data_IF_867476642366
#
_entry.id   IF_867476642366
#
_cell.length_a   1.000
_cell.length_b   1.000
_cell.length_c   1.000
_cell.angle_alpha   90.00
_cell.angle_beta   90.00
_cell.angle_gamma   90.00
#
_symmetry.space_group_name_H-M   'P 1'
#
loop_
_entity.id
_entity.type
_entity.pdbx_description
1 polymer ?
#
# COMPACT_ATOMS: atom_id res chain seq x y z
N UNK A 1 -2.95 -9.71 32.01
CA UNK A 1 -3.32 -8.81 30.23
C UNK A 1 -1.80 -8.61 30.00
N UNK A 2 -1.94 -9.70 29.17
CA UNK A 2 -0.05 -9.58 28.51
C UNK A 2 -0.10 -8.13 27.32
N UNK A 3 0.28 -7.27 28.07
CA UNK A 3 0.50 -6.00 27.07
C UNK A 3 1.43 -6.61 25.71
N UNK A 4 0.78 -6.37 24.81
CA UNK A 4 0.94 -7.18 23.60
C UNK A 4 1.90 -5.92 22.84
N UNK A 5 3.04 -6.37 22.45
CA UNK A 5 3.69 -4.80 22.04
C UNK A 5 3.15 -4.90 20.30
N UNK A 6 2.65 -3.39 19.86
CA UNK A 6 2.34 -3.19 18.33
C UNK A 6 3.68 -4.38 17.44
N UNK A 7 4.71 -3.93 17.68
CA UNK A 7 5.90 -4.71 16.96
C UNK A 7 5.72 -6.17 17.11
N UNK A 8 5.60 -7.36 18.15
CA UNK A 8 5.25 -8.34 18.40
C UNK A 8 3.78 -8.65 17.24
N UNK A 9 2.92 -7.77 17.45
CA UNK A 9 1.41 -8.31 17.03
C UNK A 9 1.60 -8.17 15.12
N UNK A 10 2.56 -7.23 14.77
CA UNK A 10 2.60 -7.00 13.38
C UNK A 10 3.45 -8.03 12.47
N UNK A 11 4.67 -8.49 13.38
CA UNK A 11 5.34 -9.54 12.83
C UNK A 11 4.59 -10.67 12.78
N UNK A 12 3.66 -10.91 13.84
CA UNK A 12 2.95 -12.49 13.83
C UNK A 12 1.80 -12.69 12.85
N UNK A 13 1.61 -11.22 12.14
CA UNK A 13 0.65 -11.41 10.81
C UNK A 13 0.92 -12.55 10.09
N UNK A 14 -0.16 -13.05 9.30
CA UNK A 14 0.22 -14.45 8.71
C UNK A 14 0.08 -14.08 7.34
N UNK A 15 1.57 -13.44 7.15
CA UNK A 15 1.97 -12.64 5.99
C UNK A 15 1.74 -14.15 4.33
N UNK A 16 2.19 -14.75 4.60
CA UNK A 16 1.80 -16.03 3.83
C UNK A 16 0.55 -16.00 3.53
N UNK A 17 -0.77 -16.51 3.92
CA UNK A 17 -2.09 -16.65 3.93
C UNK A 17 -2.64 -15.14 3.29
N UNK A 18 -2.36 -13.69 3.58
CA UNK A 18 -2.87 -12.70 2.88
C UNK A 18 -2.03 -12.65 1.85
N UNK A 19 -0.70 -13.24 1.59
CA UNK A 19 -0.39 -13.18 -0.05
C UNK A 19 -1.17 -14.37 -0.71
N UNK A 20 -1.51 -15.14 -0.59
CA UNK A 20 -2.22 -16.27 -1.09
C UNK A 20 -4.13 -15.93 -1.41
N UNK A 21 -4.53 -15.12 -0.35
CA UNK A 21 -6.04 -14.60 -0.46
C UNK A 21 -5.81 -13.51 -1.59
N UNK A 22 -4.58 -12.73 -1.42
CA UNK A 22 -4.51 -11.33 -2.55
C UNK A 22 -4.33 -12.11 -3.84
N UNK A 23 -3.55 -13.19 -4.19
CA UNK A 23 -3.37 -13.64 -5.72
C UNK A 23 -4.95 -14.21 -5.83
N UNK A 24 -5.56 -15.20 -5.21
CA UNK A 24 -6.57 -15.52 -5.31
C UNK A 24 -7.75 -14.42 -6.19
N UNK A 25 -7.83 -13.44 -5.54
CA UNK A 25 -8.92 -12.30 -5.80
C UNK A 25 -8.26 -11.29 -6.89
N UNK A 26 -6.88 -11.50 -7.38
CA UNK A 26 -6.03 -10.70 -8.63
C UNK A 26 -6.53 -11.65 -9.51
N UNK A 27 -6.36 -12.91 -9.73
CA UNK A 27 -6.79 -14.05 -10.59
C UNK A 27 -7.95 -14.42 -10.80
N UNK A 28 -9.25 -13.52 -10.24
CA UNK A 28 -10.53 -14.05 -10.14
C UNK A 28 -10.92 -12.48 -10.82
N UNK A 29 -10.14 -11.46 -10.56
CA UNK A 29 -10.13 -10.00 -11.12
C UNK A 29 -10.09 -10.11 -12.86
N UNK A 30 -8.86 -10.71 -13.18
CA UNK A 30 -7.73 -11.36 -14.24
C UNK A 30 -8.98 -12.42 -15.15
N UNK A 31 -9.49 -13.44 -14.65
CA UNK A 31 -10.64 -13.78 -15.42
C UNK A 31 -11.85 -13.52 -15.64
N UNK A 32 -12.42 -12.40 -14.91
CA UNK A 32 -13.73 -11.49 -14.99
C UNK A 32 -13.30 -10.45 -16.80
N UNK A 33 -11.74 -10.12 -16.29
CA UNK A 33 -11.81 -9.59 -17.48
C UNK A 33 -11.49 -10.16 -18.69
N UNK A 34 -10.99 -10.86 -18.80
CA UNK A 34 -10.84 -12.25 -20.05
C UNK A 34 -11.86 -12.28 -20.28
N UNK A 35 -13.35 -12.70 -19.25
CA UNK A 35 -14.73 -13.01 -20.02
C UNK A 35 -15.42 -11.87 -20.43
N UNK A 36 -14.72 -10.33 -19.90
CA UNK A 36 -15.26 -9.18 -20.50
C UNK A 36 -16.47 -8.77 -19.90
N UNK A 37 -16.39 -9.35 -18.84
CA UNK A 37 -17.70 -9.17 -17.26
C UNK A 37 -16.74 -8.18 -16.49
N UNK A 38 -17.65 -6.74 -17.48
CA UNK A 38 -16.71 -5.79 -16.53
C UNK A 38 -17.54 -5.49 -15.46
N UNK A 39 -18.63 -5.54 -15.13
CA UNK A 39 -18.88 -5.26 -13.89
C UNK A 39 -19.07 -6.33 -12.84
N UNK A 40 -18.58 -7.43 -12.75
CA UNK A 40 -17.74 -8.43 -11.86
C UNK A 40 -16.75 -7.86 -11.61
N UNK A 41 -15.79 -7.12 -12.85
CA UNK A 41 -14.29 -7.20 -12.38
C UNK A 41 -14.52 -5.73 -11.33
N UNK A 42 -15.63 -5.18 -11.29
CA UNK A 42 -15.43 -3.84 -10.59
C UNK A 42 -15.99 -4.40 -9.45
N UNK A 43 -16.73 -5.02 -9.36
CA UNK A 43 -17.49 -5.73 -7.77
C UNK A 43 -16.22 -6.52 -7.24
N UNK A 44 -15.44 -7.14 -7.95
CA UNK A 44 -13.84 -7.86 -7.49
C UNK A 44 -12.71 -7.07 -7.09
N UNK A 45 -12.83 -5.70 -7.81
CA UNK A 45 -12.11 -4.94 -7.79
C UNK A 45 -12.45 -4.04 -5.89
N UNK A 46 -13.52 -3.35 -5.69
CA UNK A 46 -14.24 -3.16 -4.51
C UNK A 46 -14.06 -4.31 -3.48
N UNK A 47 -13.97 -5.38 -3.62
CA UNK A 47 -13.91 -6.26 -2.40
C UNK A 47 -12.60 -6.12 -2.43
N UNK A 48 -11.69 -6.43 -3.18
CA UNK A 48 -9.98 -6.11 -3.39
C UNK A 48 -9.37 -4.68 -2.54
N UNK A 49 -10.41 -3.61 -2.94
CA UNK A 49 -10.07 -2.72 -2.26
C UNK A 49 -9.96 -2.66 -0.40
N UNK A 50 -11.41 -3.51 -0.49
CA UNK A 50 -12.21 -3.40 0.91
C UNK A 50 -11.44 -4.42 1.87
N UNK A 51 -10.59 -5.40 1.60
CA UNK A 51 -9.96 -6.28 2.01
C UNK A 51 -9.01 -5.95 2.68
N UNK A 52 -9.29 -6.26 4.37
CA UNK A 52 -7.62 -5.86 5.25
C UNK A 52 -6.90 -6.90 5.07
N UNK A 53 -7.07 -7.45 4.52
CA UNK A 53 -5.61 -8.92 4.03
C UNK A 53 -5.04 -7.95 2.98
N UNK A 54 -5.70 -7.31 1.95
CA UNK A 54 -4.69 -6.47 0.91
C UNK A 54 -4.42 -5.02 1.46
N UNK A 55 -5.15 -4.17 2.21
CA UNK A 55 -4.62 -3.10 3.03
C UNK A 55 -3.55 -3.50 3.91
N UNK A 56 -3.34 -4.42 4.55
CA UNK A 56 -2.02 -4.57 5.49
C UNK A 56 -0.73 -5.46 4.21
N UNK A 57 -0.80 -5.85 3.51
CA UNK A 57 -0.54 -5.81 2.37
C UNK A 57 0.51 -5.49 1.66
N UNK A 58 -0.63 -3.72 1.44
CA UNK A 58 -0.01 -2.87 0.47
C UNK A 58 0.70 -1.59 1.46
N UNK A 59 0.06 -1.50 2.49
CA UNK A 59 0.88 -0.65 3.79
C UNK A 59 2.41 -1.72 4.08
N UNK A 60 2.25 -2.94 4.30
CA UNK A 60 3.45 -3.62 4.33
C UNK A 60 4.46 -3.55 2.97
N UNK A 61 4.07 -3.95 1.60
CA UNK A 61 4.44 -3.13 1.08
C UNK A 61 5.47 -1.80 0.67
N UNK A 62 4.82 -0.63 0.90
CA UNK A 62 5.51 0.39 0.64
C UNK A 62 6.18 0.60 1.83
N UNK A 63 5.78 0.44 3.31
CA UNK A 63 6.40 1.01 4.51
C UNK A 63 7.95 0.05 5.17
N UNK A 64 8.10 -1.19 4.08
CA UNK A 64 9.10 -2.11 4.89
C UNK A 64 9.86 -2.84 3.52
N UNK A 65 8.95 -3.23 2.19
CA UNK A 65 9.83 -3.66 1.23
C UNK A 65 10.08 -2.63 -0.05
N UNK A 66 9.34 -1.64 -0.23
CA UNK A 66 10.08 -0.60 -1.10
C UNK A 66 11.31 -0.08 -1.20
N UNK A 67 12.45 -0.06 -1.95
CA UNK A 67 13.68 0.76 -1.86
C UNK A 67 13.30 1.90 -1.36
N UNK A 68 12.13 2.85 -1.49
CA UNK A 68 12.06 3.98 -1.54
C UNK A 68 11.45 4.34 -0.09
N UNK A 69 11.85 3.14 0.49
CA UNK A 69 10.83 3.50 1.76
C UNK A 69 11.00 4.57 3.13
N UNK A 70 12.46 4.93 2.82
CA UNK A 70 13.07 5.89 3.86
C UNK A 70 12.75 7.45 2.87
N UNK A 71 11.98 7.41 1.49
CA UNK A 71 12.18 8.71 1.11
C UNK A 71 10.54 9.23 1.29
N UNK A 72 10.28 10.61 2.51
CA UNK A 72 9.44 11.23 2.67
C UNK A 72 8.78 11.69 1.07
N UNK A 73 7.63 11.53 0.84
CA UNK A 73 6.82 12.93 0.00
C UNK A 73 6.36 14.09 0.59
N UNK A 74 5.67 15.07 0.22
CA UNK A 74 5.53 16.68 0.44
C UNK A 74 4.90 16.28 2.49
N UNK A 75 4.53 15.16 2.31
CA UNK A 75 3.59 14.84 3.70
C UNK A 75 4.70 14.43 5.10
N UNK A 76 5.70 14.74 4.53
CA UNK A 76 7.07 14.63 5.60
C UNK A 76 7.25 13.20 6.68
N UNK A 77 6.57 12.12 5.96
CA UNK A 77 6.27 11.08 6.57
C UNK A 77 7.34 9.87 5.61
N UNK A 78 8.08 9.31 6.81
CA UNK A 78 8.47 8.21 6.13
C UNK A 78 8.62 6.87 7.07
N UNK A 79 9.33 5.64 6.64
CA UNK A 79 10.12 4.95 7.94
C UNK A 79 9.17 4.78 9.12
N UNK A 80 7.83 4.68 8.68
CA UNK A 80 6.54 4.31 9.51
C UNK A 80 6.77 2.93 10.72
N UNK A 81 6.50 3.73 11.96
CA UNK A 81 6.59 2.21 12.63
C UNK A 81 5.61 1.36 12.94
N UNK A 82 5.55 0.12 13.91
CA UNK A 82 4.50 -0.73 13.86
C UNK A 82 2.91 -0.29 13.98
N UNK A 83 3.06 0.57 15.53
CA UNK A 83 1.72 1.17 15.74
C UNK A 83 0.87 1.79 14.35
N UNK A 84 2.21 2.80 13.39
CA UNK A 84 1.59 3.62 12.71
C UNK A 84 0.87 2.90 11.53
N UNK A 85 2.07 1.94 11.06
CA UNK A 85 1.65 1.00 9.98
C UNK A 85 0.02 0.51 9.92
N UNK A 86 -0.55 0.25 11.54
CA UNK A 86 -1.63 -0.18 11.96
C UNK A 86 -2.82 1.00 11.36
N UNK A 87 -2.53 1.75 11.67
CA UNK A 87 -3.05 3.92 11.89
C UNK A 87 -3.50 3.51 10.06
N UNK A 88 -2.33 3.79 9.32
CA UNK A 88 -2.32 4.07 8.23
C UNK A 88 -3.45 2.96 7.49
N UNK A 89 -3.21 1.45 7.57
CA UNK A 89 -4.24 0.77 7.27
C UNK A 89 -5.97 1.04 7.72
N UNK A 90 -6.01 1.35 8.84
CA UNK A 90 -7.47 2.04 9.39
C UNK A 90 -7.52 3.31 8.44
N UNK A 91 -7.26 4.25 7.96
CA UNK A 91 -7.05 5.51 7.35
C UNK A 91 -7.30 4.70 6.07
N UNK A 92 -6.82 3.87 5.63
CA UNK A 92 -7.13 3.17 4.31
C UNK A 92 -8.40 2.77 4.19
N UNK A 93 -9.03 2.09 5.29
CA UNK A 93 -10.55 1.02 5.50
C UNK A 93 -10.96 1.99 5.14
N UNK A 94 -10.88 3.30 5.96
CA UNK A 94 -12.09 3.99 6.36
C UNK A 94 -12.29 5.14 4.84
N UNK A 95 -11.22 5.46 4.52
CA UNK A 95 -11.29 6.49 3.52
C UNK A 95 -11.07 5.81 2.08
N UNK A 96 -11.25 4.11 1.59
CA UNK A 96 -10.77 3.60 0.34
C UNK A 96 -11.97 3.62 -0.98
N UNK A 97 -12.55 4.46 -0.85
CA UNK A 97 -13.46 5.05 -2.06
C UNK A 97 -13.22 6.57 -2.62
N UNK A 98 -12.90 7.28 -1.34
CA UNK A 98 -13.13 8.71 -1.22
C UNK A 98 -11.54 9.52 -0.86
N UNK A 99 -10.39 8.63 -1.57
CA UNK A 99 -8.99 9.00 -1.48
C UNK A 99 -9.00 10.30 -1.88
N UNK A 100 -8.20 11.35 -1.02
CA UNK A 100 -7.70 12.78 -2.02
C UNK A 100 -6.07 12.32 -1.43
N UNK A 101 -5.59 12.30 -2.88
CA UNK A 101 -3.97 12.16 -2.81
C UNK A 101 -3.55 13.46 -2.71
N UNK A 102 -2.14 14.06 -2.15
CA UNK A 102 -1.10 15.11 -2.26
C UNK A 102 -0.46 15.37 -3.51
N UNK A 103 0.47 16.67 -3.46
CA UNK A 103 1.09 16.80 -4.52
C UNK A 103 2.04 15.96 -4.33
N UNK A 104 2.91 15.23 -5.44
CA UNK A 104 3.95 14.65 -5.54
C UNK A 104 5.58 15.95 -5.22
N UNK A 105 6.31 15.38 -4.32
CA UNK A 105 7.98 15.45 -4.23
C UNK A 105 8.48 15.53 -4.93
N UNK A 106 9.20 16.45 -5.70
CA UNK A 106 10.35 16.57 -6.94
C UNK A 106 11.36 16.19 -6.60
N UNK A 107 12.55 15.29 -6.47
CA UNK A 107 13.75 15.26 -6.11
C UNK A 107 14.87 14.74 -7.69
N UNK A 108 16.21 16.13 -7.58
CA UNK A 108 16.62 15.70 -8.44
C UNK A 108 17.61 14.50 -8.48
N UNK A 109 17.53 14.07 -9.57
CA UNK A 109 18.81 12.66 -9.45
C UNK A 109 19.68 13.23 -10.71
N UNK A 110 21.19 12.98 -10.00
CA UNK A 110 22.21 13.20 -11.26
C UNK A 110 21.92 11.57 -12.27
N UNK A 111 22.50 11.78 -13.60
CA UNK A 111 22.50 10.79 -14.22
C UNK A 111 24.15 11.10 -14.15
N UNK A 112 24.34 9.34 -14.99
CA UNK A 112 26.30 9.39 -15.68
C UNK A 112 26.70 10.66 -16.78
N UNK A 113 25.75 11.24 -17.60
CA UNK A 113 25.95 11.97 -18.59
C UNK A 113 25.95 13.77 -17.50
N UNK A 114 25.61 13.97 -16.64
CA UNK A 114 25.73 14.69 -16.48
C UNK A 114 24.69 15.62 -16.17
N UNK A 115 23.48 15.58 -16.94
CA UNK A 115 21.99 15.66 -16.66
C UNK A 115 21.13 15.13 -15.73
N UNK A 116 20.02 15.85 -15.39
CA UNK A 116 19.24 15.59 -14.12
C UNK A 116 18.13 14.84 -14.36
N UNK A 117 17.60 13.99 -13.88
CA UNK A 117 16.48 13.54 -13.55
C UNK A 117 15.60 13.87 -12.26
N UNK A 118 14.15 14.02 -12.55
CA UNK A 118 13.09 14.60 -11.41
C UNK A 118 12.41 13.25 -11.45
N UNK A 119 13.07 12.48 -10.41
CA UNK A 119 12.00 11.69 -9.24
C UNK A 119 10.92 12.23 -8.53
N UNK A 120 10.01 11.70 -8.52
CA UNK A 120 8.64 12.26 -8.14
C UNK A 120 8.02 11.36 -6.84
N UNK A 121 8.16 11.34 -6.02
CA UNK A 121 7.90 10.82 -4.49
C UNK A 121 6.20 11.20 -4.13
N UNK A 122 5.87 9.84 -4.19
CA UNK A 122 4.48 10.27 -3.51
C UNK A 122 4.47 10.17 -1.68
N UNK A 123 3.77 10.64 -1.33
CA UNK A 123 2.97 10.90 -0.01
C UNK A 123 2.74 9.64 0.65
N UNK A 124 2.75 8.99 1.83
CA UNK A 124 2.45 7.54 2.54
C UNK A 124 0.84 7.71 3.16
N UNK A 125 0.96 8.92 3.92
CA UNK A 125 -0.66 9.14 4.46
C UNK A 125 -1.40 9.30 4.27
N UNK A 126 -1.40 10.75 3.25
CA UNK A 126 -2.25 11.27 2.43
C UNK A 126 -1.84 12.24 1.29
#
# INVERSE_FOLDING_TARGET
>A
MTITRHSESWNALPWKRFRRALFRLQHRIWKAIQAKDTDRAKNLQKLLLRSRCAQLMAVRQVTQLNQGKRTAGVDGRASLQHHERFQLAEVLAANVFDWHHQGLREVPIPKKDGTTRLLKVPTVWS
#
